data_IF_787090745578
#
_entry.id   IF_787090745578
#
_cell.length_a   1.000
_cell.length_b   1.000
_cell.length_c   1.000
_cell.angle_alpha   90.00
_cell.angle_beta   90.00
_cell.angle_gamma   90.00
#
_symmetry.space_group_name_H-M   'P 1'
#
loop_
_entity.id
_entity.type
_entity.pdbx_description
1 polymer ?
#
# COMPACT_ATOMS: atom_id res chain seq x y z
N UNK A 1 -28.82 40.70 -27.06
CA UNK A 1 -27.67 40.31 -26.76
C UNK A 1 -27.69 38.83 -25.64
N UNK A 2 -28.16 37.81 -25.79
CA UNK A 2 -28.48 36.89 -25.12
C UNK A 2 -27.12 36.76 -24.60
N UNK A 3 -26.52 36.59 -23.09
CA UNK A 3 -25.46 36.17 -22.67
C UNK A 3 -25.95 34.38 -22.78
N UNK A 4 -25.19 33.55 -23.38
CA UNK A 4 -25.16 31.84 -23.82
C UNK A 4 -24.21 31.61 -22.04
N UNK A 5 -24.86 31.23 -21.40
CA UNK A 5 -24.61 30.92 -19.98
C UNK A 5 -23.85 29.07 -20.65
N UNK A 6 -22.53 29.15 -20.28
CA UNK A 6 -21.82 28.11 -20.95
C UNK A 6 -21.48 27.31 -19.69
N UNK A 7 -22.31 26.49 -19.23
CA UNK A 7 -22.18 25.56 -18.15
C UNK A 7 -21.39 24.66 -18.42
N UNK A 8 -20.04 25.06 -17.54
CA UNK A 8 -18.66 24.46 -17.25
C UNK A 8 -19.12 23.20 -16.98
N UNK A 9 -19.14 21.76 -18.09
CA UNK A 9 -19.22 20.19 -17.81
C UNK A 9 -18.83 20.11 -16.26
N UNK A 10 -19.69 19.56 -15.57
CA UNK A 10 -18.92 18.94 -14.03
C UNK A 10 -17.76 18.13 -14.25
N UNK A 11 -17.16 18.67 -13.33
CA UNK A 11 -16.03 17.33 -13.51
C UNK A 11 -16.25 16.27 -12.78
N UNK A 12 -16.56 15.22 -13.82
CA UNK A 12 -17.23 13.70 -13.14
C UNK A 12 -16.04 13.22 -12.47
N UNK A 13 -16.18 13.26 -10.95
CA UNK A 13 -15.42 12.48 -9.87
C UNK A 13 -15.58 11.23 -10.61
N UNK A 14 -13.95 10.69 -9.87
CA UNK A 14 -13.53 9.13 -10.47
C UNK A 14 -14.28 8.57 -8.88
N UNK A 15 -14.93 7.35 -8.83
CA UNK A 15 -15.20 7.14 -7.78
C UNK A 15 -14.94 5.47 -8.07
N UNK A 16 -13.84 4.84 -7.48
CA UNK A 16 -13.42 3.53 -7.85
C UNK A 16 -13.67 2.66 -7.09
N UNK A 17 -13.95 1.30 -7.41
CA UNK A 17 -14.15 0.01 -6.55
C UNK A 17 -13.09 -0.13 -6.51
N UNK A 18 -12.92 0.09 -5.06
CA UNK A 18 -11.95 -0.98 -4.12
C UNK A 18 -11.79 -2.05 -4.14
N UNK A 19 -10.62 -2.53 -4.46
CA UNK A 19 -10.47 -4.17 -4.60
C UNK A 19 -9.30 -4.71 -3.34
N UNK A 20 -10.09 -5.93 -3.27
CA UNK A 20 -9.43 -5.99 -1.60
C UNK A 20 -9.11 -7.91 -2.13
N UNK A 21 -7.82 -8.76 -2.11
CA UNK A 21 -8.18 -10.09 -1.75
C UNK A 21 -7.23 -10.61 -1.00
N UNK A 22 -7.61 -11.56 -0.45
CA UNK A 22 -6.61 -12.35 0.83
C UNK A 22 -6.76 -13.83 0.65
N UNK A 23 -6.28 -14.66 0.61
CA UNK A 23 -5.99 -16.10 1.07
C UNK A 23 -5.74 -16.58 2.39
N UNK A 24 -5.38 -16.43 3.26
CA UNK A 24 -4.77 -16.34 4.63
C UNK A 24 -5.69 -15.47 5.43
N UNK A 25 -6.17 -16.72 6.31
CA UNK A 25 -7.37 -16.51 7.31
C UNK A 25 -6.83 -15.75 8.43
N UNK A 26 -5.61 -15.81 8.83
CA UNK A 26 -4.68 -14.96 9.89
C UNK A 26 -5.08 -13.47 9.54
N UNK A 27 -5.16 -12.52 8.42
CA UNK A 27 -5.21 -11.64 7.62
C UNK A 27 -6.50 -11.23 7.95
N UNK A 28 -7.75 -11.51 8.78
CA UNK A 28 -8.34 -11.25 9.06
C UNK A 28 -8.75 -9.32 9.88
N UNK A 29 -7.53 -9.10 10.92
CA UNK A 29 -7.78 -8.22 11.50
C UNK A 29 -7.72 -7.20 11.19
N UNK A 30 -6.81 -7.62 9.77
CA UNK A 30 -5.83 -6.42 8.64
C UNK A 30 -7.23 -6.20 8.13
N UNK A 31 -8.07 -7.03 7.46
CA UNK A 31 -8.90 -6.45 6.57
C UNK A 31 -10.15 -5.92 7.42
N UNK A 32 -10.61 -6.30 8.83
CA UNK A 32 -11.76 -5.42 9.70
C UNK A 32 -11.04 -3.96 9.81
N UNK A 33 -9.50 -3.63 10.30
CA UNK A 33 -9.15 -2.17 10.20
C UNK A 33 -9.43 -1.54 8.83
N UNK A 34 -9.06 -2.42 8.14
CA UNK A 34 -9.45 -1.94 6.39
C UNK A 34 -10.83 -1.21 5.84
N UNK A 35 -11.50 -1.94 6.16
CA UNK A 35 -12.71 -2.11 6.21
C UNK A 35 -13.74 -1.39 6.62
N UNK A 36 -13.31 -0.93 7.88
CA UNK A 36 -13.83 -0.05 9.21
C UNK A 36 -13.56 1.08 8.77
N UNK A 37 -12.05 1.40 8.05
CA UNK A 37 -11.57 2.89 8.02
C UNK A 37 -11.73 3.65 6.93
N UNK A 38 -12.45 2.38 5.69
CA UNK A 38 -13.04 2.95 4.01
C UNK A 38 -14.33 3.07 4.85
N UNK A 39 -15.08 2.52 5.43
CA UNK A 39 -16.43 3.12 5.78
C UNK A 39 -16.59 4.40 6.55
N UNK A 40 -15.86 4.60 7.52
CA UNK A 40 -15.42 5.98 8.11
C UNK A 40 -15.06 7.16 7.27
N UNK A 41 -14.81 6.75 6.47
CA UNK A 41 -13.90 8.36 5.79
C UNK A 41 -14.62 7.97 4.39
N UNK A 42 -15.13 7.08 3.95
CA UNK A 42 -15.53 6.92 2.37
C UNK A 42 -16.66 6.34 2.45
N UNK A 43 -17.73 6.35 3.14
CA UNK A 43 -19.02 5.69 3.59
C UNK A 43 -19.32 5.89 2.02
N UNK A 44 -20.02 4.34 1.74
CA UNK A 44 -20.87 3.74 0.32
C UNK A 44 -20.10 3.49 -0.53
N UNK A 45 -18.13 3.69 -0.25
CA UNK A 45 -17.44 3.78 -1.88
C UNK A 45 -17.85 2.04 -1.85
N UNK A 46 -18.06 1.09 -3.14
CA UNK A 46 -17.63 -0.11 -2.96
C UNK A 46 -16.67 -0.49 -3.04
N UNK A 47 -17.18 -1.63 -2.21
CA UNK A 47 -15.82 -3.16 -2.40
C UNK A 47 -16.05 -4.36 -2.56
N UNK A 48 -15.08 -4.88 -3.17
CA UNK A 48 -14.95 -6.04 -3.67
C UNK A 48 -14.12 -6.86 -2.97
N UNK A 49 -14.70 -7.69 -1.95
CA UNK A 49 -13.02 -8.46 -1.20
C UNK A 49 -13.45 -9.68 -1.42
N UNK A 50 -12.09 -10.31 -2.21
CA UNK A 50 -11.80 -11.59 -2.99
C UNK A 50 -11.24 -12.38 -1.30
N UNK A 51 -12.10 -13.43 -0.80
CA UNK A 51 -11.38 -13.93 0.78
C UNK A 51 -12.59 -15.37 0.82
N UNK A 52 -11.76 -16.45 -0.03
CA UNK A 52 -12.45 -17.73 0.24
C UNK A 52 -12.57 -18.32 1.71
N UNK A 53 -11.41 -18.09 2.44
CA UNK A 53 -10.96 -18.73 3.51
C UNK A 53 -11.71 -17.83 5.13
N UNK A 54 -13.06 -16.68 4.98
CA UNK A 54 -13.10 -16.01 5.75
C UNK A 54 -14.67 -17.02 6.44
N UNK A 55 -13.69 -16.65 7.83
CA UNK A 55 -14.09 -17.09 9.28
C UNK A 55 -15.76 -16.93 9.18
N UNK A 56 -16.86 -17.63 9.57
CA UNK A 56 -18.45 -17.83 10.02
C UNK A 56 -18.52 -15.81 10.85
N UNK A 57 -18.01 -15.95 11.83
CA UNK A 57 -17.58 -14.64 12.85
C UNK A 57 -17.44 -13.68 11.62
N UNK A 58 -16.36 -13.56 10.80
CA UNK A 58 -15.88 -12.48 9.79
C UNK A 58 -17.47 -12.38 8.91
N UNK A 59 -17.82 -13.36 8.55
CA UNK A 59 -18.63 -13.52 7.28
C UNK A 59 -19.82 -12.38 8.36
N UNK A 60 -20.38 -12.90 9.43
CA UNK A 60 -21.67 -11.82 10.24
C UNK A 60 -20.98 -10.55 10.57
N UNK A 61 -20.11 -10.31 10.76
CA UNK A 61 -19.15 -8.94 10.90
C UNK A 61 -19.16 -7.87 10.18
N UNK A 62 -19.10 -8.46 8.52
CA UNK A 62 -19.27 -8.08 7.02
C UNK A 62 -20.65 -7.82 7.04
N UNK A 63 -21.69 -8.22 7.30
CA UNK A 63 -22.88 -8.02 7.31
C UNK A 63 -23.54 -6.76 7.48
N UNK A 64 -22.56 -5.51 8.47
CA UNK A 64 -22.93 -4.49 9.27
C UNK A 64 -22.31 -3.47 7.99
N UNK A 65 -21.71 -4.06 6.64
CA UNK A 65 -20.84 -2.79 5.64
C UNK A 65 -21.52 -3.25 4.41
N UNK A 66 -22.99 -2.68 4.22
CA UNK A 66 -23.74 -3.62 2.48
C UNK A 66 -23.24 -3.17 1.43
N UNK A 67 -21.51 -2.20 1.43
CA UNK A 67 -20.89 -1.68 0.69
C UNK A 67 -20.17 -2.16 0.31
N UNK A 68 -19.70 -3.68 1.01
CA UNK A 68 -18.61 -4.75 0.94
C UNK A 68 -19.18 -5.42 0.11
N UNK A 69 -18.79 -6.36 -0.74
CA UNK A 69 -19.24 -7.72 -1.41
C UNK A 69 -17.99 -8.91 -1.10
N UNK A 70 -18.41 -9.57 -0.28
CA UNK A 70 -17.61 -10.87 -0.34
C UNK A 70 -17.61 -11.73 -1.57
N UNK A 71 -16.44 -11.93 -2.24
CA UNK A 71 -16.26 -12.85 -3.25
C UNK A 71 -15.88 -14.23 -2.91
N UNK A 72 -16.33 -15.34 -2.24
CA UNK A 72 -15.79 -16.49 -1.65
C UNK A 72 -15.58 -17.39 -2.52
N UNK A 73 -15.89 -17.31 -4.09
CA UNK A 73 -15.72 -18.66 -4.77
C UNK A 73 -15.12 -18.17 -6.32
N UNK A 74 -15.41 -16.94 -6.54
CA UNK A 74 -14.95 -16.10 -8.00
C UNK A 74 -13.37 -16.15 -8.53
N UNK A 75 -12.32 -16.21 -7.78
CA UNK A 75 -11.08 -16.27 -8.77
C UNK A 75 -10.84 -17.64 -8.60
N UNK A 76 -10.40 -18.24 -10.36
CA UNK A 76 -9.93 -19.72 -10.17
C UNK A 76 -8.64 -20.25 -9.34
N UNK A 77 -8.18 -20.97 -8.88
CA UNK A 77 -7.42 -21.51 -8.35
C UNK A 77 -5.99 -21.98 -9.31
N UNK A 78 -4.55 -21.82 -9.26
CA UNK A 78 -4.52 -21.45 -7.70
C UNK A 78 -3.41 -19.65 -7.40
N UNK A 79 -3.95 -19.36 -6.26
CA UNK A 79 -3.12 -18.24 -6.04
C UNK A 79 -1.79 -18.42 -5.80
N UNK A 80 -1.22 -18.06 -6.80
CA UNK A 80 0.38 -18.31 -6.63
C UNK A 80 1.05 -16.51 -6.66
N UNK A 81 2.37 -17.10 -5.65
CA UNK A 81 3.32 -15.99 -5.77
C UNK A 81 2.69 -14.28 -6.58
N UNK A 82 1.61 -14.05 -5.70
CA UNK A 82 1.25 -12.46 -5.71
C UNK A 82 0.66 -12.06 -6.97
N UNK A 83 0.27 -12.99 -7.99
CA UNK A 83 -0.47 -13.16 -9.19
C UNK A 83 -2.21 -13.03 -8.89
N UNK A 84 -2.43 -12.77 -7.34
CA UNK A 84 -3.79 -12.53 -7.51
C UNK A 84 -4.04 -11.10 -7.65
N UNK A 85 -3.34 -10.02 -7.41
CA UNK A 85 -3.95 -8.59 -7.62
C UNK A 85 -3.92 -8.23 -8.95
N UNK A 86 -3.37 -8.81 -10.21
CA UNK A 86 -4.14 -8.16 -11.86
C UNK A 86 -5.11 -9.17 -11.51
N UNK A 87 -5.11 -10.21 -11.74
CA UNK A 87 -6.29 -11.21 -11.40
C UNK A 87 -7.81 -10.78 -10.92
N UNK A 88 -7.65 -10.39 -10.02
CA UNK A 88 -9.16 -9.72 -9.01
C UNK A 88 -9.58 -8.76 -9.60
N UNK A 89 -7.96 -7.57 -10.13
CA UNK A 89 -8.84 -6.22 -10.64
C UNK A 89 -9.17 -6.56 -12.16
N UNK A 90 -8.87 -7.32 -12.69
CA UNK A 90 -9.39 -7.62 -14.48
C UNK A 90 -10.49 -8.45 -14.28
N UNK A 91 -11.03 -9.22 -13.43
CA UNK A 91 -12.70 -9.94 -12.69
C UNK A 91 -13.38 -8.65 -12.92
N UNK A 92 -12.83 -7.51 -11.94
CA UNK A 92 -13.61 -6.70 -11.87
C UNK A 92 -13.61 -5.47 -12.85
N UNK A 93 -12.40 -5.46 -14.07
CA UNK A 93 -12.85 -5.03 -15.17
C UNK A 93 -13.80 -5.20 -16.55
N UNK A 94 -13.74 -6.53 -16.58
CA UNK A 94 -14.65 -7.58 -16.78
C UNK A 94 -16.34 -7.20 -17.07
N UNK A 95 -16.29 -6.85 -15.25
CA UNK A 95 -17.83 -6.89 -14.94
C UNK A 95 -18.07 -5.06 -15.26
N UNK A 96 -17.49 -4.60 -16.07
CA UNK A 96 -18.14 -2.87 -16.59
C UNK A 96 -17.51 -2.45 -15.48
N UNK A 97 -16.68 -2.67 -14.64
CA UNK A 97 -16.08 -1.38 -13.60
C UNK A 97 -15.22 -0.46 -14.56
N UNK A 98 -15.46 0.84 -14.44
CA UNK A 98 -14.37 1.59 -15.31
C UNK A 98 -13.21 2.55 -14.40
N UNK A 99 -13.10 1.62 -12.70
CA UNK A 99 -11.85 2.29 -12.00
C UNK A 99 -11.93 1.00 -11.08
N UNK A 100 -10.73 0.93 -10.74
CA UNK A 100 -10.63 -0.08 -9.61
C UNK A 100 -9.41 0.43 -9.09
N UNK A 101 -9.47 0.41 -7.81
CA UNK A 101 -8.08 0.82 -6.50
C UNK A 101 -7.91 -0.18 -5.83
N UNK A 102 -7.10 -1.05 -6.10
CA UNK A 102 -6.33 -2.01 -5.18
C UNK A 102 -5.88 -1.75 -4.06
N UNK A 103 -6.11 -1.87 -2.55
CA UNK A 103 -5.41 -2.20 -1.57
C UNK A 103 -5.02 -3.18 -0.84
N UNK A 104 -4.07 -3.24 -0.18
CA UNK A 104 -3.39 -4.24 -0.15
C UNK A 104 -4.30 -4.05 1.79
N UNK A 105 -4.18 -5.97 2.29
CA UNK A 105 -5.11 -5.67 3.94
C UNK A 105 -4.53 -4.98 5.02
N UNK A 106 -3.40 -4.51 4.74
CA UNK A 106 -2.70 -3.76 5.90
C UNK A 106 -2.31 -2.41 5.45
N UNK A 107 -3.82 -2.00 5.01
CA UNK A 107 -3.85 -0.31 4.75
C UNK A 107 -4.72 0.02 5.74
N UNK A 108 -4.53 1.38 6.32
CA UNK A 108 -5.67 1.77 6.78
C UNK A 108 -5.71 3.23 6.11
N UNK A 109 -7.10 3.63 4.94
CA UNK A 109 -7.53 4.59 5.08
C UNK A 109 -7.90 5.78 5.96
N UNK A 110 -7.35 6.82 5.89
CA UNK A 110 -7.67 7.98 6.97
C UNK A 110 -8.24 9.00 6.21
N UNK A 111 -8.69 8.76 5.14
CA UNK A 111 -9.03 10.25 4.29
C UNK A 111 -9.71 9.85 3.32
N UNK A 112 -10.66 11.18 2.39
CA UNK A 112 -10.99 10.50 1.54
C UNK A 112 -10.29 10.20 0.22
N UNK A 113 -10.87 9.45 -0.29
CA UNK A 113 -9.92 8.53 -1.74
C UNK A 113 -10.31 9.29 -2.89
N UNK A 114 -11.05 10.17 -3.17
CA UNK A 114 -11.16 11.00 -4.47
C UNK A 114 -10.18 12.11 -4.17
N UNK A 115 -9.58 12.36 -3.46
CA UNK A 115 -8.44 13.32 -3.18
C UNK A 115 -7.04 13.03 -4.41
N UNK A 116 -6.96 11.21 -4.71
CA UNK A 116 -6.03 10.61 -4.98
C UNK A 116 -6.21 10.83 -6.18
N UNK A 117 -7.43 11.60 -7.16
CA UNK A 117 -7.57 11.48 -8.41
C UNK A 117 -7.65 13.25 -8.71
N UNK A 118 -7.64 14.09 -7.98
CA UNK A 118 -7.75 15.40 -7.73
C UNK A 118 -6.63 15.90 -9.06
N UNK A 119 -7.01 16.49 -9.85
CA UNK A 119 -6.14 16.97 -10.65
C UNK A 119 -5.34 15.99 -12.03
N UNK A 120 -5.48 14.68 -11.70
CA UNK A 120 -5.12 13.65 -12.24
C UNK A 120 -5.91 13.48 -13.65
N UNK A 121 -5.08 13.14 -14.90
CA UNK A 121 -6.03 12.52 -16.08
C UNK A 121 -6.66 11.74 -15.84
N UNK A 122 -7.82 11.29 -16.33
CA UNK A 122 -8.79 10.13 -16.43
C UNK A 122 -8.28 8.78 -16.55
N UNK A 123 -7.03 8.87 -17.06
CA UNK A 123 -6.57 7.27 -17.41
C UNK A 123 -4.71 7.61 -16.86
N UNK A 124 -4.60 8.56 -15.91
CA UNK A 124 -3.35 7.71 -15.18
C UNK A 124 -3.43 7.11 -14.16
N UNK A 125 -2.35 6.17 -14.48
CA UNK A 125 -2.34 4.75 -13.33
C UNK A 125 -1.80 5.35 -11.79
N UNK A 126 -2.25 4.52 -10.68
CA UNK A 126 -2.09 5.60 -9.23
C UNK A 126 -1.35 4.14 -9.09
N UNK A 127 0.33 4.83 -8.46
CA UNK A 127 0.97 3.83 -7.69
C UNK A 127 1.57 4.54 -6.99
N UNK A 128 2.07 3.97 -5.36
CA UNK A 128 2.12 4.37 -4.53
C UNK A 128 4.16 4.60 -4.57
N UNK A 129 4.64 5.53 -4.04
CA UNK A 129 6.43 5.62 -3.57
C UNK A 129 6.71 4.63 -2.87
N UNK A 130 7.47 3.75 -3.10
CA UNK A 130 8.30 2.34 -2.36
C UNK A 130 9.56 3.44 -1.04
N UNK A 131 8.97 2.84 0.16
CA UNK A 131 9.92 3.66 0.81
C UNK A 131 11.20 2.43 0.78
N UNK A 132 11.31 1.22 0.93
CA UNK A 132 12.43 0.58 1.48
C UNK A 132 13.57 0.68 0.27
N UNK A 133 13.13 0.89 -0.75
CA UNK A 133 14.65 1.21 -2.02
C UNK A 133 14.38 2.66 -2.55
N UNK A 134 15.41 2.97 -1.80
CA UNK A 134 15.80 4.16 -2.52
C UNK A 134 16.84 4.09 -3.71
N UNK A 135 17.33 2.39 -4.30
CA UNK A 135 17.89 2.59 -5.06
C UNK A 135 17.28 3.73 -6.68
N UNK A 136 18.41 4.36 -6.54
CA UNK A 136 18.04 5.43 -7.52
C UNK A 136 18.38 4.88 -9.13
N UNK A 137 17.53 4.63 -9.98
CA UNK A 137 17.25 5.11 -11.14
C UNK A 137 17.90 3.45 -12.05
N UNK A 138 19.27 2.95 -11.86
CA UNK A 138 19.77 2.00 -12.66
C UNK A 138 18.46 0.62 -12.24
N UNK A 139 17.92 1.61 -10.95
CA UNK A 139 16.98 0.05 -10.40
C UNK A 139 15.81 -0.04 -11.58
N UNK A 140 15.00 1.02 -12.30
CA UNK A 140 13.93 0.81 -12.89
C UNK A 140 13.88 -0.24 -14.22
N UNK A 141 15.38 0.64 -14.74
CA UNK A 141 15.89 -0.07 -16.01
C UNK A 141 16.74 -1.45 -15.72
N UNK A 142 17.49 -1.52 -14.68
CA UNK A 142 17.49 -3.14 -14.56
C UNK A 142 16.71 -4.04 -14.37
N UNK A 143 15.22 -3.91 -13.91
CA UNK A 143 14.17 -4.13 -14.30
C UNK A 143 13.42 -4.49 -15.09
N UNK A 144 13.31 -3.69 -15.71
CA UNK A 144 13.00 -3.74 -17.48
C UNK A 144 13.98 -4.64 -18.14
N UNK A 145 15.20 -4.30 -18.20
CA UNK A 145 16.09 -5.23 -18.88
C UNK A 145 16.08 -6.45 -17.98
N UNK A 146 16.07 -6.77 -16.98
CA UNK A 146 16.17 -8.40 -16.66
C UNK A 146 15.08 -8.98 -17.02
N UNK A 147 13.74 -8.33 -17.52
CA UNK A 147 12.61 -9.37 -18.49
C UNK A 147 12.89 -9.13 -20.05
N UNK A 148 13.87 -8.86 -20.36
CA UNK A 148 13.88 -8.70 -21.74
C UNK A 148 13.70 -7.60 -22.25
N UNK A 149 12.68 -6.83 -21.57
CA UNK A 149 12.06 -5.54 -21.97
C UNK A 149 12.94 -4.51 -22.93
N UNK A 150 12.78 -3.56 -23.61
CA UNK A 150 12.86 -2.07 -23.76
C UNK A 150 12.67 -1.08 -22.63
N UNK A 151 13.47 0.20 -22.84
CA UNK A 151 13.25 0.91 -21.40
C UNK A 151 12.99 2.47 -22.09
N UNK A 152 11.85 2.36 -22.08
CA UNK A 152 10.82 3.89 -22.44
C UNK A 152 10.81 4.75 -21.76
N UNK A 153 10.96 5.03 -20.37
CA UNK A 153 10.97 5.88 -19.45
C UNK A 153 11.63 5.47 -17.91
N UNK A 154 12.57 6.47 -17.31
CA UNK A 154 12.76 5.83 -16.29
C UNK A 154 11.56 6.87 -14.71
N UNK A 155 11.42 5.48 -13.63
CA UNK A 155 10.67 6.29 -12.82
C UNK A 155 11.43 7.40 -12.09
N UNK A 156 10.47 8.62 -11.08
CA UNK A 156 11.33 9.10 -10.24
C UNK A 156 11.47 8.23 -8.53
N UNK A 157 10.27 7.91 -8.64
CA UNK A 157 10.86 6.25 -7.49
C UNK A 157 10.32 4.60 -7.93
N UNK A 158 10.71 4.26 -6.92
CA UNK A 158 10.55 2.77 -6.98
C UNK A 158 9.00 2.74 -6.41
N UNK A 159 8.11 1.78 -7.04
CA UNK A 159 6.89 1.26 -6.78
C UNK A 159 6.85 0.80 -5.34
N UNK A 160 5.21 0.63 -4.57
CA UNK A 160 5.01 -0.19 -3.94
C UNK A 160 3.77 -0.60 -4.65
N UNK A 161 3.42 -2.17 -4.51
CA UNK A 161 2.22 -3.15 -4.70
C UNK A 161 0.84 -2.26 -4.24
N UNK A 162 1.15 -2.02 -2.64
CA UNK A 162 0.07 -1.85 -2.01
C UNK A 162 -1.25 -1.24 -2.25
N UNK A 163 -0.84 0.24 -2.83
CA UNK A 163 -1.97 1.29 -3.55
C UNK A 163 -1.40 1.13 -4.97
N UNK A 164 -2.47 0.71 -5.58
CA UNK A 164 -2.58 0.65 -7.61
C UNK A 164 -4.31 1.04 -8.01
N UNK A 165 -4.13 1.58 -8.38
CA UNK A 165 -5.61 2.20 -9.35
C UNK A 165 -5.11 1.89 -10.93
N UNK A 166 -5.99 1.67 -11.46
CA UNK A 166 -6.05 1.40 -12.97
C UNK A 166 -7.87 1.70 -13.57
N UNK A 167 -7.89 1.86 -14.65
CA UNK A 167 -8.98 1.84 -15.38
C UNK A 167 -9.21 0.66 -16.67
N UNK A 168 -10.31 0.89 -17.24
CA UNK A 168 -10.97 -0.02 -18.33
C UNK A 168 -9.64 -0.20 -19.46
N UNK A 169 -9.29 1.27 -19.63
CA UNK A 169 -8.03 1.78 -20.81
C UNK A 169 -6.55 0.63 -20.30
N UNK A 170 -6.62 0.34 -19.27
CA UNK A 170 -5.46 -0.64 -18.78
C UNK A 170 -5.31 -2.00 -18.71
N UNK A 171 -6.25 -2.20 -19.54
CA UNK A 171 -6.80 -4.03 -19.02
C UNK A 171 -5.53 -4.70 -20.13
N UNK A 172 -4.75 -4.40 -21.42
CA UNK A 172 -3.81 -5.06 -21.95
C UNK A 172 -2.65 -4.95 -21.38
N UNK A 173 -2.46 -4.09 -20.15
CA UNK A 173 -1.17 -3.72 -19.17
C UNK A 173 -1.64 -5.07 -18.13
N UNK A 174 -2.48 -4.92 -17.32
CA UNK A 174 -2.97 -6.01 -16.49
C UNK A 174 -3.26 -7.29 -16.86
N UNK A 175 -3.47 -7.55 -17.80
CA UNK A 175 -3.06 -9.14 -18.64
C UNK A 175 -1.68 -9.22 -18.74
N UNK A 176 -0.77 -8.01 -19.26
CA UNK A 176 0.69 -8.69 -19.29
C UNK A 176 1.16 -8.81 -18.15
N UNK A 177 0.43 -8.14 -16.75
CA UNK A 177 1.48 -8.24 -16.16
C UNK A 177 0.74 -10.11 -15.08
N UNK A 178 -0.29 -9.87 -15.15
CA UNK A 178 -0.84 -10.93 -14.83
C UNK A 178 -0.12 -12.11 -15.39
N UNK A 179 0.28 -12.28 -16.74
CA UNK A 179 0.75 -13.12 -17.64
C UNK A 179 2.58 -13.07 -17.56
N UNK A 180 3.16 -12.20 -17.19
CA UNK A 180 4.54 -12.01 -16.46
C UNK A 180 4.26 -13.14 -15.29
N UNK A 181 3.55 -12.69 -14.36
CA UNK A 181 3.57 -12.96 -12.80
C UNK A 181 3.63 -14.55 -12.44
N UNK A 182 2.83 -15.49 -13.60
CA UNK A 182 2.10 -16.55 -14.25
C UNK A 182 3.44 -17.35 -14.80
N UNK A 183 4.47 -17.13 -15.40
CA UNK A 183 5.56 -17.35 -16.05
C UNK A 183 6.58 -18.48 -15.14
N UNK A 184 7.22 -19.30 -15.94
CA UNK A 184 7.66 -20.69 -15.26
C UNK A 184 8.78 -19.63 -14.68
N UNK A 185 9.97 -18.65 -15.51
CA UNK A 185 10.84 -17.82 -14.71
C UNK A 185 10.52 -17.24 -13.47
N UNK A 186 9.26 -16.40 -13.33
CA UNK A 186 9.05 -15.86 -12.28
C UNK A 186 8.60 -16.73 -10.95
N UNK A 187 7.83 -17.78 -11.02
CA UNK A 187 7.40 -18.99 -10.29
C UNK A 187 8.29 -19.95 -9.77
N UNK A 188 9.54 -20.22 -10.82
CA UNK A 188 10.63 -20.93 -9.76
C UNK A 188 11.35 -19.68 -9.01
N UNK A 189 11.50 -18.31 -9.72
CA UNK A 189 12.15 -17.20 -8.74
C UNK A 189 11.43 -17.06 -7.81
N UNK A 190 10.38 -17.27 -6.97
CA UNK A 190 9.57 -17.45 -5.97
C UNK A 190 9.78 -18.42 -5.01
N UNK A 191 10.28 -19.94 -5.57
CA UNK A 191 10.84 -20.83 -4.25
C UNK A 191 12.14 -20.50 -3.67
N UNK A 192 12.98 -19.27 -3.98
CA UNK A 192 13.89 -18.76 -3.68
C UNK A 192 13.61 -18.65 -2.56
N UNK A 193 14.56 -18.42 -1.33
CA UNK A 193 14.57 -17.57 0.04
C UNK A 193 14.55 -15.71 -0.86
N UNK A 194 14.08 -14.99 -0.45
CA UNK A 194 13.55 -13.57 -0.56
C UNK A 194 14.94 -12.91 -1.43
N UNK A 195 16.23 -13.12 -0.45
CA UNK A 195 17.82 -12.78 -0.33
C UNK A 195 18.45 -13.20 -1.75
N UNK A 196 17.96 -14.64 -2.33
CA UNK A 196 18.52 -15.14 -3.08
C UNK A 196 17.64 -14.68 -4.36
N UNK A 197 16.57 -14.09 -4.69
CA UNK A 197 15.68 -13.46 -5.56
C UNK A 197 16.22 -12.77 -6.36
N UNK A 198 16.50 -12.95 -8.12
CA UNK A 198 17.52 -11.68 -8.97
C UNK A 198 16.07 -10.43 -8.49
N UNK A 199 16.63 -9.64 -8.14
CA UNK A 199 16.26 -8.18 -7.93
C UNK A 199 14.79 -7.54 -9.08
N UNK A 200 14.58 -8.04 -10.05
CA UNK A 200 13.35 -8.55 -10.92
C UNK A 200 12.41 -9.15 -10.85
N UNK A 201 13.05 -9.99 -10.13
CA UNK A 201 11.61 -11.40 -9.75
C UNK A 201 11.25 -11.11 -7.92
N UNK A 202 11.44 -10.37 -7.13
CA UNK A 202 11.68 -10.02 -5.89
C UNK A 202 9.95 -10.54 -6.11
N UNK A 203 9.29 -9.72 -6.16
CA UNK A 203 7.49 -9.87 -6.11
C UNK A 203 6.86 -9.39 -7.17
N UNK A 204 5.49 -8.80 -6.94
CA UNK A 204 5.24 -8.66 -8.01
C UNK A 204 5.17 -6.46 -8.22
N UNK A 205 5.55 -6.16 -7.11
CA UNK A 205 5.78 -4.52 -7.62
C UNK A 205 7.12 -4.75 -9.00
N UNK A 206 7.91 -5.32 -8.55
CA UNK A 206 9.17 -5.44 -9.51
C UNK A 206 8.98 -5.55 -10.84
N UNK A 207 7.69 -6.57 -11.15
CA UNK A 207 7.01 -6.64 -12.51
C UNK A 207 6.19 -5.50 -12.89
N UNK A 208 5.85 -4.97 -12.01
CA UNK A 208 5.03 -3.64 -12.32
C UNK A 208 6.02 -2.61 -12.82
N UNK A 209 6.54 -2.67 -11.96
CA UNK A 209 7.78 -0.98 -12.22
C UNK A 209 8.32 -1.51 -13.31
N UNK A 210 8.49 -2.79 -13.90
CA UNK A 210 9.33 -2.93 -15.18
C UNK A 210 8.72 -2.74 -16.41
N UNK A 211 7.14 -3.17 -15.86
CA UNK A 211 6.38 -3.39 -17.39
C UNK A 211 6.11 -1.47 -17.41
N UNK A 212 6.44 -0.78 -16.09
CA UNK A 212 5.58 0.87 -15.90
C UNK A 212 6.88 1.12 -16.93
N UNK A 213 8.55 0.95 -16.48
CA UNK A 213 9.32 1.52 -17.22
C UNK A 213 9.26 1.42 -19.09
N UNK A 214 9.04 0.00 -19.59
CA UNK A 214 8.73 -0.18 -21.04
C UNK A 214 8.53 0.57 -21.61
N UNK A 215 8.88 0.63 -22.87
CA UNK A 215 8.89 1.28 -24.32
C UNK A 215 7.22 0.93 -24.80
N UNK A 216 6.48 -0.11 -24.47
CA UNK A 216 5.44 -0.78 -24.63
C UNK A 216 4.18 0.46 -23.95
N UNK A 217 4.65 0.36 -22.64
CA UNK A 217 3.87 1.57 -21.78
C UNK A 217 3.94 2.31 -21.26
N UNK A 218 4.56 3.28 -21.72
CA UNK A 218 5.79 4.37 -21.32
C UNK A 218 4.92 5.84 -21.13
N UNK A 219 3.97 5.52 -22.61
CA UNK A 219 2.75 6.67 -22.57
C UNK A 219 1.72 6.57 -21.84
N UNK A 220 1.72 6.04 -21.26
CA UNK A 220 0.54 5.77 -19.61
C UNK A 220 1.32 7.33 -18.59
N UNK A 221 0.13 8.10 -18.41
CA UNK A 221 0.42 9.05 -17.42
C UNK A 221 0.35 8.17 -16.01
N UNK A 222 0.98 8.65 -14.91
CA UNK A 222 1.19 7.93 -13.81
C UNK A 222 1.31 8.88 -12.62
N UNK A 223 0.03 8.89 -11.71
CA UNK A 223 0.01 9.57 -10.63
C UNK A 223 0.57 8.72 -9.26
N UNK A 224 1.98 9.27 -8.88
CA UNK A 224 2.71 9.04 -7.75
C UNK A 224 1.97 9.32 -6.15
N UNK A 225 1.21 8.09 -5.43
CA UNK A 225 1.28 8.84 -4.24
C UNK A 225 2.83 8.58 -3.23
N UNK A 226 3.10 10.00 -2.68
CA UNK A 226 4.02 10.57 -1.95
C UNK A 226 3.92 9.86 -0.69
N UNK A 227 5.19 9.86 -0.30
CA UNK A 227 5.39 9.28 0.98
C UNK A 227 5.35 10.67 2.38
N UNK A 228 4.71 10.61 3.08
CA UNK A 228 4.89 11.66 3.87
C UNK A 228 3.69 12.54 3.26
N UNK A 229 3.03 12.78 2.65
CA UNK A 229 2.04 13.03 1.95
C UNK A 229 0.64 12.46 1.26
N UNK A 230 0.56 11.25 1.01
CA UNK A 230 -0.41 10.30 0.61
C UNK A 230 -0.22 9.21 1.14
N UNK A 231 0.89 8.83 1.27
CA UNK A 231 1.30 7.51 1.61
C UNK A 231 2.48 7.80 3.18
N UNK A 232 2.14 6.63 4.34
CA UNK A 232 2.66 6.19 4.98
C UNK A 232 3.22 4.84 5.02
N UNK A 233 4.41 4.48 4.91
CA UNK A 233 4.59 3.47 4.75
C UNK A 233 5.73 3.23 6.10
N UNK A 234 5.50 2.14 6.88
CA UNK A 234 6.19 1.53 8.12
C UNK A 234 6.88 0.21 8.08
N UNK A 235 7.60 0.20 8.32
CA UNK A 235 8.83 -1.30 8.35
C UNK A 235 9.75 -1.00 9.25
N UNK A 236 9.57 -0.53 10.12
CA UNK A 236 10.39 -0.29 11.27
C UNK A 236 11.15 1.03 11.36
N UNK A 237 12.12 1.54 11.73
CA UNK A 237 12.88 2.94 12.63
C UNK A 237 12.64 3.63 11.73
N UNK A 238 12.81 2.78 9.88
CA UNK A 238 13.13 3.64 9.01
C UNK A 238 12.43 4.09 7.85
N UNK A 239 10.99 3.54 7.91
CA UNK A 239 9.94 3.79 7.35
C UNK A 239 8.81 5.28 7.73
N UNK A 240 9.02 5.81 8.58
CA UNK A 240 8.46 7.12 9.03
C UNK A 240 9.32 8.16 9.52
N UNK A 241 10.22 8.74 8.43
CA UNK A 241 10.97 9.79 8.93
C UNK A 241 10.80 11.21 9.66
N UNK A 242 11.37 11.97 10.28
CA UNK A 242 11.15 13.06 11.07
C UNK A 242 10.44 14.14 10.28
N UNK A 243 10.94 14.00 8.82
CA UNK A 243 10.32 15.11 7.91
C UNK A 243 8.74 14.80 7.45
N UNK A 244 8.79 13.30 7.65
CA UNK A 244 7.41 13.13 6.85
C UNK A 244 6.26 13.80 8.34
N UNK A 245 6.63 13.29 9.34
CA UNK A 245 6.34 13.31 10.45
C UNK A 245 5.76 14.75 11.10
N UNK A 246 6.31 15.75 10.49
CA UNK A 246 6.60 17.09 10.36
C UNK A 246 5.21 17.23 9.76
N UNK A 247 5.19 16.54 8.30
CA UNK A 247 4.64 17.35 7.27
C UNK A 247 3.16 16.64 7.90
N UNK A 248 2.90 15.70 8.44
CA UNK A 248 1.57 15.16 9.35
C UNK A 248 1.19 15.35 10.50
N UNK A 249 2.18 16.19 10.90
CA UNK A 249 1.53 17.49 11.93
C UNK A 249 1.02 18.67 11.56
N UNK A 250 1.30 19.05 10.11
CA UNK A 250 1.05 20.19 9.76
C UNK A 250 -0.22 19.89 8.80
N UNK A 251 -0.20 18.98 7.94
CA UNK A 251 -1.21 19.04 7.38
C UNK A 251 -2.23 17.67 7.85
N UNK A 252 -1.96 17.34 8.30
CA UNK A 252 -3.22 15.98 8.83
C UNK A 252 -2.18 14.73 8.85
N UNK A 253 -2.96 13.58 8.99
CA UNK A 253 -2.50 12.05 8.20
C UNK A 253 -2.62 12.02 7.44
N UNK A 254 -1.39 11.47 6.35
CA UNK A 254 -2.07 11.17 4.83
C UNK A 254 -3.28 9.90 4.80
N UNK A 255 -3.27 9.57 3.20
CA UNK A 255 -4.64 9.02 2.95
C UNK A 255 -4.74 7.82 3.11
N UNK A 256 -3.08 7.09 3.21
CA UNK A 256 -2.72 5.85 3.39
C UNK A 256 -2.02 5.86 4.69
N UNK A 257 -2.43 4.57 5.34
CA UNK A 257 -0.82 4.14 6.90
C UNK A 257 -0.81 2.91 6.22
N UNK A 258 0.14 2.20 6.12
CA UNK A 258 0.51 1.03 5.08
C UNK A 258 1.80 0.59 5.79
N UNK A 259 1.03 -0.76 6.95
CA UNK A 259 2.47 -1.57 7.43
C UNK A 259 2.98 -2.66 6.72
N UNK A 260 3.66 -2.28 6.42
CA UNK A 260 4.64 -3.08 5.19
C UNK A 260 5.66 -4.12 5.67
N UNK A 261 5.64 -5.47 5.16
CA UNK A 261 6.54 -6.74 6.41
C UNK A 261 5.56 -7.47 6.78
N UNK A 262 6.26 -6.99 8.37
CA UNK A 262 5.88 -8.24 9.42
C UNK A 262 4.41 -7.21 9.48
N UNK A 263 3.16 -8.25 9.81
CA UNK A 263 2.04 -7.50 10.02
C UNK A 263 1.79 -7.57 11.40
N UNK A 264 1.14 -6.18 11.79
CA UNK A 264 1.27 -5.28 13.40
C UNK A 264 0.36 -6.45 14.21
N UNK A 265 -0.35 -7.38 13.36
CA UNK A 265 -1.50 -8.28 14.59
C UNK A 265 -1.25 -9.37 14.82
N UNK A 266 0.10 -9.43 13.73
CA UNK A 266 0.75 -11.10 14.40
C UNK A 266 1.99 -10.87 15.10
N UNK A 267 2.33 -12.02 16.17
CA UNK A 267 3.24 -11.85 17.32
C UNK A 267 4.53 -11.66 16.62
N UNK A 268 5.47 -10.66 17.12
CA UNK A 268 6.91 -11.12 16.53
C UNK A 268 7.58 -12.08 16.67
N UNK A 269 8.66 -12.29 16.09
CA UNK A 269 9.10 -13.93 16.24
C UNK A 269 10.16 -13.85 17.15
N UNK A 270 10.25 -15.15 18.23
CA UNK A 270 11.18 -14.45 19.69
C UNK A 270 12.53 -14.02 19.35
N UNK A 271 12.59 -12.69 19.83
CA UNK A 271 13.99 -12.15 19.71
C UNK A 271 14.60 -11.89 21.02
N UNK A 272 14.86 -12.76 21.58
CA UNK A 272 15.81 -12.35 23.00
C UNK A 272 16.73 -11.32 22.85
N UNK A 273 17.13 -10.39 24.09
CA UNK A 273 18.15 -9.64 24.51
C UNK A 273 17.84 -8.34 23.94
N UNK A 274 18.87 -7.23 23.95
CA UNK A 274 18.85 -6.04 23.33
C UNK A 274 17.97 -5.97 21.59
N UNK A 275 18.21 -6.91 20.94
CA UNK A 275 17.59 -6.45 19.63
C UNK A 275 16.13 -7.19 18.88
N UNK A 276 15.94 -8.23 19.93
CA UNK A 276 13.68 -8.44 20.23
C UNK A 276 13.64 -7.36 20.88
N UNK A 277 14.14 -6.65 21.77
CA UNK A 277 13.56 -5.75 22.97
C UNK A 277 13.29 -4.86 21.82
N UNK A 278 14.00 -4.01 20.84
CA UNK A 278 14.52 -2.88 19.83
C UNK A 278 13.30 -3.41 18.98
N UNK A 279 13.03 -4.26 18.30
CA UNK A 279 11.79 -4.79 17.42
C UNK A 279 10.36 -4.58 17.97
N UNK A 280 10.23 -5.66 19.02
CA UNK A 280 8.90 -5.32 19.68
C UNK A 280 8.57 -3.60 20.40
N UNK A 281 9.70 -2.14 20.68
CA UNK A 281 9.64 -1.39 20.79
C UNK A 281 9.20 -0.51 19.54
N UNK A 282 9.53 -1.22 18.58
CA UNK A 282 9.56 -0.32 16.70
C UNK A 282 8.35 -0.63 16.49
N UNK A 283 8.01 -1.98 17.06
CA UNK A 283 6.40 -2.40 16.24
C UNK A 283 5.16 -1.56 17.44
N UNK A 284 5.31 -1.32 18.58
CA UNK A 284 4.93 -0.90 19.55
C UNK A 284 4.51 0.95 19.18
N UNK A 285 5.35 1.57 18.32
CA UNK A 285 5.52 2.77 18.22
C UNK A 285 5.19 3.21 16.39
N UNK A 286 4.39 1.97 16.05
CA UNK A 286 4.22 1.77 14.62
C UNK A 286 2.76 3.15 14.05
N UNK A 287 2.69 3.77 13.32
CA UNK A 287 1.78 4.44 12.89
C UNK A 287 0.45 3.88 12.44
N UNK A 288 0.75 2.35 11.89
CA UNK A 288 -0.31 1.86 11.92
C UNK A 288 -1.15 1.38 13.42
N UNK A 289 -0.72 0.78 14.15
CA UNK A 289 -0.98 0.27 15.43
C UNK A 289 -1.46 1.55 15.73
N UNK A 290 -1.35 2.70 16.04
CA UNK A 290 -1.77 3.97 16.58
C UNK A 290 -3.23 4.09 15.87
N UNK A 291 -2.96 4.12 14.44
CA UNK A 291 -4.43 4.69 13.54
C UNK A 291 -5.40 3.64 13.73
N UNK A 292 -4.85 2.24 13.70
CA UNK A 292 -5.93 1.28 14.08
C UNK A 292 -6.52 1.29 15.44
N UNK A 293 -6.06 2.17 16.58
CA UNK A 293 -6.95 2.09 17.48
C UNK A 293 -8.25 2.47 17.64
N UNK A 294 -8.55 3.32 16.29
CA UNK A 294 -9.98 4.05 15.98
C UNK A 294 -10.52 2.90 16.03
N UNK A 295 -9.98 1.66 15.58
CA UNK A 295 -11.27 0.70 14.94
C UNK A 295 -10.75 -0.86 16.36
N UNK A 296 -10.84 -0.14 17.08
CA UNK A 296 -10.75 -1.67 18.18
C UNK A 296 -11.67 -2.46 18.68
N UNK A 297 -13.13 -1.53 18.32
CA UNK A 297 -14.38 -2.24 18.82
C UNK A 297 -14.49 -3.06 17.64
N UNK A 298 -13.84 -3.04 16.43
CA UNK A 298 -14.42 -3.83 15.23
C UNK A 298 -13.48 -5.16 15.41
N UNK A 299 -12.26 -5.10 16.05
CA UNK A 299 -11.43 -6.50 16.46
C UNK A 299 -12.64 -7.35 17.06
N UNK A 300 -11.74 -8.74 17.28
CA UNK A 300 -12.65 -9.89 18.05
C UNK A 300 -11.61 -9.82 18.67
N UNK A 301 -9.99 -9.72 18.86
CA UNK A 301 -8.58 -9.44 19.33
C UNK A 301 -8.24 -8.39 19.25
N UNK A 302 -8.13 -7.18 19.97
CA UNK A 302 -7.36 -5.90 19.83
C UNK A 302 -6.11 -5.94 21.05
N UNK A 303 -5.59 -6.71 21.59
CA UNK A 303 -4.61 -6.75 22.49
C UNK A 303 -3.49 -6.55 21.95
N UNK A 304 -3.35 -6.86 20.62
CA UNK A 304 -2.56 -6.64 19.46
C UNK A 304 -1.82 -5.05 19.37
N UNK A 305 -3.25 -3.76 19.96
CA UNK A 305 -2.81 -2.43 19.92
C UNK A 305 -1.95 -2.13 20.56
N UNK A 306 -2.24 -2.70 21.83
CA UNK A 306 -1.62 -2.36 23.27
C UNK A 306 -0.23 -2.42 22.92
N UNK A 307 0.79 -1.21 23.46
CA UNK A 307 2.00 -1.14 23.29
C UNK A 307 2.85 -2.33 24.47
N UNK A 308 3.24 -3.35 23.94
CA UNK A 308 3.73 -4.37 24.90
C UNK A 308 4.90 -4.32 25.34
N UNK A 309 5.74 -2.88 25.28
CA UNK A 309 6.98 -2.85 25.71
C UNK A 309 6.68 -1.58 26.79
N UNK A 310 6.97 -1.07 28.40
CA UNK A 310 7.01 -0.05 28.91
C UNK A 310 7.52 1.27 28.16
N UNK A 311 8.66 1.28 27.91
CA UNK A 311 9.06 2.51 26.68
C UNK A 311 7.76 2.41 25.71
N UNK A 312 7.21 1.75 24.99
CA UNK A 312 6.15 2.26 23.60
C UNK A 312 4.77 2.76 25.02
N UNK A 313 4.71 1.92 25.92
CA UNK A 313 3.92 2.55 27.04
C UNK A 313 3.59 4.26 27.00
N UNK A 314 5.57 4.35 27.72
CA UNK A 314 4.90 5.80 27.83
C UNK A 314 5.50 6.47 26.61
N UNK A 315 6.25 6.32 25.76
CA UNK A 315 6.10 7.11 24.15
C UNK A 315 4.33 7.36 23.61
N UNK A 316 3.99 6.52 23.67
CA UNK A 316 2.73 6.35 22.96
C UNK A 316 1.52 7.26 24.23
N UNK A 317 1.75 7.12 25.47
CA UNK A 317 1.21 7.83 26.56
C UNK A 317 1.47 9.81 26.09
N UNK A 318 2.54 9.94 26.47
CA UNK A 318 3.20 11.34 26.25
C UNK A 318 2.98 11.98 24.51
N UNK A 319 2.91 11.26 23.64
CA UNK A 319 2.36 11.40 22.56
C UNK A 319 1.13 11.53 21.96
N UNK A 320 0.02 11.43 23.43
CA UNK A 320 -1.50 11.55 23.09
C UNK A 320 -2.10 10.76 22.41
N UNK A 321 -1.70 9.68 22.19
CA UNK A 321 -2.11 8.56 20.38
C UNK A 321 -1.76 9.76 19.35
N UNK A 322 -1.19 10.63 19.28
CA UNK A 322 -1.19 10.87 17.63
C UNK A 322 -0.08 10.31 16.72
N UNK A 323 -0.12 9.78 15.82
CA UNK A 323 0.95 8.56 15.55
C UNK A 323 2.03 9.58 14.87
N UNK A 324 2.24 11.05 14.67
CA UNK A 324 3.20 11.69 14.27
C UNK A 324 3.83 11.79 14.86
N UNK A 325 3.69 11.90 16.36
CA UNK A 325 4.40 12.13 17.22
C UNK A 325 5.01 10.84 18.14
N UNK A 326 4.24 9.63 18.14
CA UNK A 326 4.38 8.63 18.13
C UNK A 326 6.05 7.90 17.55
N UNK A 327 7.33 7.27 18.34
CA UNK A 327 8.03 7.07 17.58
C UNK A 327 9.04 8.46 17.34
N UNK A 328 8.47 9.72 17.33
CA UNK A 328 9.36 10.87 17.23
C UNK A 328 10.69 10.92 17.37
N UNK A 329 10.92 10.60 18.78
CA UNK A 329 12.30 10.49 19.38
C UNK A 329 13.22 9.18 18.67
N UNK A 330 13.11 8.17 18.16
CA UNK A 330 13.59 7.05 17.51
C UNK A 330 13.86 7.79 16.07
N UNK A 331 12.62 8.35 15.16
CA UNK A 331 12.87 8.98 14.08
C UNK A 331 14.25 10.11 14.21
N UNK A 332 14.24 10.52 15.32
CA UNK A 332 15.29 11.50 15.48
C UNK A 332 16.99 11.19 15.15
N UNK A 333 16.95 10.00 16.19
CA UNK A 333 18.23 8.79 16.51
C UNK A 333 18.24 8.57 14.70
N UNK A 334 17.16 7.97 14.01
CA UNK A 334 17.55 6.91 13.18
C UNK A 334 17.90 7.96 12.09
N UNK A 335 16.98 9.35 11.88
CA UNK A 335 17.67 10.06 10.58
C UNK A 335 19.28 10.40 10.93
N UNK A 336 19.49 11.48 12.00
CA UNK A 336 20.81 11.69 12.83
C UNK A 336 21.89 10.47 12.73
N UNK A 337 21.56 8.76 12.09
CA UNK A 337 22.27 8.01 11.94
C UNK A 337 22.61 8.04 10.45
N UNK A 338 21.36 8.02 9.65
CA UNK A 338 21.62 7.79 8.34
C UNK A 338 22.86 9.35 7.75
N UNK A 339 22.22 10.61 8.34
CA UNK A 339 22.77 11.61 7.74
C UNK A 339 24.03 11.31 7.94
N UNK A 340 24.99 10.49 9.40
CA UNK A 340 26.14 10.38 9.54
C UNK A 340 27.03 9.09 8.54
N UNK A 341 26.19 8.09 8.24
CA UNK A 341 26.71 6.98 7.82
C UNK A 341 26.40 7.05 6.03
N UNK A 342 25.89 8.36 5.84
CA UNK A 342 25.36 8.50 4.36
C UNK A 342 25.82 10.21 4.32
N UNK A 343 26.73 10.62 4.29
CA UNK A 343 26.77 12.26 4.21
C UNK A 343 26.64 12.30 2.28
N UNK A 344 25.82 12.73 2.29
CA UNK A 344 25.18 13.66 0.52
C UNK A 344 26.37 13.19 -0.19
N UNK A 345 26.13 12.05 -0.52
CA UNK A 345 26.73 11.78 -2.34
C UNK A 345 25.44 12.82 -3.09
N UNK A 346 25.88 13.88 -3.31
CA UNK A 346 24.90 14.73 -4.01
C UNK A 346 23.70 14.78 -4.94
N UNK A 347 22.40 14.41 -4.67
CA UNK A 347 21.67 14.13 -5.81
C UNK A 347 20.39 14.06 -4.69
N UNK A 348 20.32 15.25 -4.51
CA UNK A 348 18.29 15.71 -4.41
C UNK A 348 17.64 15.04 -4.83
N UNK A 349 16.39 14.16 -4.67
CA UNK A 349 15.89 13.95 -5.57
C UNK A 349 15.09 16.04 -5.99
N UNK A 350 15.62 16.59 -7.53
CA UNK A 350 14.45 17.37 -7.39
C UNK A 350 12.86 17.62 -7.51
N UNK A 351 12.60 17.91 -6.37
CA UNK A 351 11.65 19.09 -6.25
C UNK A 351 10.24 18.94 -7.36
#
# INVERSE_FOLDING_TARGET
>A
MRDRDVSVPAIRRRSPVVCVAENRQWCEPGIRVLIASLAAHNPGVPVELFFPVASDAFVKWLGAYPNVRLNAHTLQEPWRAWNIKPRAMLALLAARRDDVLWLDTDIIVTSDLSRIYDGQPMDAIVVAEEAMCQSHYDGDAMRARGWGLEVGRSLPFQLNGGVVGFTNRHVDFIRRWETVLNSDEYLNAQKLPWDQRPRHFIADQEVLTALLCSTEYSHFPLRFLRRGHEVIQYFGPTGYTVLERWINLRRGMPIFVHSVGHKAWLPLPDGRGLRGGLRRLYQDLSPYRVAARAYCDELDDSAWLEPSTAAGRVLTGVAGGRAPLVGLPIALVNDAIRYVKWPHTGGEPRR
#
